data_IF_413508137296
#
_entry.id   IF_413508137296
#
_cell.length_a   1.000
_cell.length_b   1.000
_cell.length_c   1.000
_cell.angle_alpha   90.00
_cell.angle_beta   90.00
_cell.angle_gamma   90.00
#
_symmetry.space_group_name_H-M   'P 1'
#
loop_
_entity.id
_entity.type
_entity.pdbx_description
1 polymer ?
#
# COMPACT_ATOMS: atom_id res chain seq x y z
N UNK A 1 71.04 -20.42 8.91
CA UNK A 1 69.95 -21.35 9.62
C UNK A 1 68.62 -21.60 9.52
N UNK A 2 68.54 -22.82 9.28
CA UNK A 2 66.85 -23.16 8.81
C UNK A 2 65.44 -22.60 9.83
N UNK A 3 64.65 -21.68 9.29
CA UNK A 3 63.66 -22.94 8.56
C UNK A 3 62.94 -22.00 8.09
N UNK A 4 62.26 -22.95 6.84
CA UNK A 4 60.74 -22.58 5.87
C UNK A 4 59.43 -23.66 6.67
N UNK A 5 58.52 -23.54 6.07
CA UNK A 5 57.04 -23.31 5.67
C UNK A 5 55.93 -23.02 6.67
N UNK A 6 54.84 -22.41 6.12
CA UNK A 6 54.04 -22.73 5.50
C UNK A 6 52.86 -21.44 4.84
N UNK A 7 53.23 -21.60 3.46
CA UNK A 7 52.21 -20.57 2.77
C UNK A 7 51.10 -21.40 2.69
N UNK A 8 50.14 -21.28 2.05
CA UNK A 8 49.08 -20.28 1.35
C UNK A 8 47.51 -20.29 1.49
N UNK A 9 46.73 -19.61 1.41
CA UNK A 9 45.61 -19.12 0.93
C UNK A 9 45.30 -18.01 0.53
N UNK A 10 45.05 -17.71 -0.84
CA UNK A 10 44.57 -16.33 -1.17
C UNK A 10 42.93 -16.65 -0.54
N UNK A 11 42.43 -15.33 0.16
CA UNK A 11 41.56 -14.48 -0.36
C UNK A 11 41.01 -13.90 -1.28
N UNK A 12 40.43 -14.18 -1.91
CA UNK A 12 39.70 -13.35 -3.42
C UNK A 12 39.07 -12.03 -3.05
N UNK A 13 39.74 -10.95 -3.55
CA UNK A 13 38.96 -9.82 -3.77
C UNK A 13 37.37 -10.03 -4.67
N UNK A 14 36.46 -10.40 -4.21
CA UNK A 14 35.62 -10.28 -5.07
C UNK A 14 34.97 -9.18 -4.86
N UNK A 15 34.02 -8.15 -5.94
CA UNK A 15 33.51 -7.01 -5.92
C UNK A 15 31.90 -7.63 -5.63
N UNK A 16 31.31 -6.93 -4.37
CA UNK A 16 30.08 -6.75 -3.99
C UNK A 16 29.33 -6.17 -5.36
N UNK A 17 28.50 -7.47 -5.64
CA UNK A 17 28.06 -6.91 -6.91
C UNK A 17 26.41 -6.40 -6.43
N UNK A 18 25.90 -5.62 -6.94
CA UNK A 18 24.79 -5.01 -6.72
C UNK A 18 23.31 -5.83 -7.01
N UNK A 19 22.78 -6.20 -5.77
CA UNK A 19 21.85 -6.80 -5.40
C UNK A 19 20.61 -5.97 -5.19
N UNK A 20 20.05 -4.87 -6.03
CA UNK A 20 19.00 -4.36 -5.98
C UNK A 20 17.55 -3.53 -7.11
N UNK A 21 17.51 -4.41 -7.92
CA UNK A 21 16.90 -3.66 -8.88
C UNK A 21 16.15 -4.58 -9.28
N UNK A 22 14.83 -5.07 -8.41
CA UNK A 22 13.80 -6.33 -8.78
C UNK A 22 12.47 -5.89 -8.24
N UNK A 23 12.67 -4.66 -7.82
CA UNK A 23 11.04 -3.94 -6.98
C UNK A 23 10.20 -3.47 -7.70
N UNK A 24 10.19 -3.30 -8.99
CA UNK A 24 9.35 -2.18 -10.02
C UNK A 24 8.89 -2.96 -10.51
N UNK A 25 9.11 -3.87 -11.35
CA UNK A 25 8.70 -4.83 -12.60
C UNK A 25 7.92 -5.83 -12.15
N UNK A 26 7.38 -6.58 -10.54
CA UNK A 26 6.38 -7.37 -10.54
C UNK A 26 4.98 -6.77 -10.28
N UNK A 27 5.10 -5.68 -9.82
CA UNK A 27 3.88 -4.67 -9.67
C UNK A 27 2.59 -4.19 -10.88
N UNK A 28 3.31 -5.06 -11.89
CA UNK A 28 2.23 -4.68 -12.87
C UNK A 28 1.46 -6.34 -13.07
N UNK A 29 1.87 -7.38 -12.63
CA UNK A 29 1.27 -8.50 -13.19
C UNK A 29 0.15 -8.85 -12.51
N UNK A 30 -0.08 -7.97 -11.71
CA UNK A 30 -0.96 -8.68 -9.99
C UNK A 30 -2.39 -8.33 -10.41
N UNK A 31 -3.00 -8.00 -11.63
CA UNK A 31 -4.45 -8.07 -11.86
C UNK A 31 -5.06 -9.01 -12.17
N UNK A 32 -4.14 -9.13 -13.29
CA UNK A 32 -4.45 -10.69 -14.49
C UNK A 32 -4.21 -11.86 -13.36
N UNK A 33 -3.45 -12.60 -12.76
CA UNK A 33 -3.62 -13.72 -11.78
C UNK A 33 -4.54 -13.96 -10.82
N UNK A 34 -4.38 -13.15 -10.08
CA UNK A 34 -5.26 -13.21 -9.22
C UNK A 34 -6.95 -12.84 -8.76
N UNK A 35 -7.53 -12.87 -9.71
CA UNK A 35 -8.70 -12.57 -9.80
C UNK A 35 -9.69 -13.10 -10.66
N UNK A 36 -9.25 -14.74 -11.45
CA UNK A 36 -9.81 -15.46 -12.36
C UNK A 36 -9.69 -16.98 -12.05
N UNK A 37 -10.11 -17.46 -11.48
CA UNK A 37 -9.99 -18.67 -11.68
C UNK A 37 -11.54 -19.40 -11.30
N UNK A 38 -12.59 -18.97 -12.03
CA UNK A 38 -13.67 -19.55 -12.12
C UNK A 38 -13.66 -21.02 -13.03
N UNK A 39 -13.17 -21.88 -12.69
CA UNK A 39 -13.22 -22.88 -13.67
C UNK A 39 -15.37 -23.03 -13.37
N UNK A 40 -15.84 -23.13 -14.57
CA UNK A 40 -17.00 -23.09 -14.76
C UNK A 40 -17.18 -24.44 -14.53
N UNK A 41 -17.32 -25.26 -13.41
CA UNK A 41 -17.64 -26.44 -13.26
C UNK A 41 -19.49 -26.00 -12.56
N UNK A 42 -20.30 -27.05 -13.44
CA UNK A 42 -21.61 -27.29 -12.81
C UNK A 42 -21.78 -27.97 -12.10
N UNK A 43 -21.89 -26.81 -10.97
CA UNK A 43 -22.21 -27.30 -9.71
C UNK A 43 -23.71 -27.14 -10.00
N UNK A 44 -24.42 -28.63 -9.13
CA UNK A 44 -25.93 -28.43 -8.92
C UNK A 44 -25.88 -27.70 -7.42
N UNK A 45 -27.04 -26.58 -7.62
CA UNK A 45 -27.40 -26.21 -6.56
C UNK A 45 -27.59 -26.71 -4.90
N UNK A 46 -27.28 -26.48 -4.13
CA UNK A 46 -27.27 -26.91 -2.84
C UNK A 46 -28.73 -27.78 -2.53
N UNK A 47 -29.06 -28.69 -2.22
CA UNK A 47 -30.83 -28.83 -1.77
C UNK A 47 -31.21 -27.60 -1.17
N UNK A 48 -30.77 -27.11 0.40
CA UNK A 48 -31.42 -26.09 0.46
C UNK A 48 -31.48 -24.50 0.15
N UNK A 49 -30.53 -24.39 -0.95
CA UNK A 49 -31.01 -23.14 -1.97
C UNK A 49 -31.63 -23.63 -3.32
N UNK A 50 -31.67 -24.71 -3.60
CA UNK A 50 -32.71 -25.42 -4.74
C UNK A 50 -34.16 -24.87 -4.20
N UNK A 51 -34.51 -25.23 -3.02
CA UNK A 51 -35.55 -24.90 -2.84
C UNK A 51 -36.40 -23.35 -2.57
N UNK A 52 -35.03 -22.52 -2.52
CA UNK A 52 -35.49 -21.06 -2.23
C UNK A 52 -35.43 -20.63 -3.64
N UNK A 53 -34.56 -20.92 -4.33
CA UNK A 53 -34.24 -20.12 -5.88
C UNK A 53 -35.35 -19.57 -6.61
N UNK A 54 -35.98 -20.71 -6.89
CA UNK A 54 -37.21 -20.41 -7.89
C UNK A 54 -38.28 -19.23 -6.66
N UNK A 55 -37.99 -19.11 -5.67
CA UNK A 55 -39.29 -18.18 -4.67
C UNK A 55 -38.49 -16.60 -5.12
N UNK A 56 -36.83 -17.07 -4.98
CA UNK A 56 -36.37 -15.71 -5.10
C UNK A 56 -36.06 -14.84 -6.55
N UNK A 57 -35.99 -15.89 -7.43
CA UNK A 57 -36.05 -15.75 -9.17
C UNK A 57 -37.88 -14.90 -9.23
N UNK A 58 -38.82 -15.53 -8.58
CA UNK A 58 -40.42 -14.90 -8.84
C UNK A 58 -40.45 -13.76 -8.08
N UNK A 59 -39.83 -13.79 -6.78
CA UNK A 59 -39.50 -12.10 -6.12
C UNK A 59 -38.95 -11.18 -7.47
N UNK A 60 -38.21 -11.24 -7.83
CA UNK A 60 -37.09 -10.70 -8.73
C UNK A 60 -37.85 -10.81 -9.99
N UNK A 61 -38.27 -11.35 -10.08
CA UNK A 61 -39.49 -10.67 -11.66
C UNK A 61 -39.19 -11.85 -13.00
N UNK A 62 -38.29 -12.71 -12.69
CA UNK A 62 -37.78 -13.75 -13.37
C UNK A 62 -38.45 -14.74 -13.40
N UNK A 63 -38.82 -15.77 -14.80
CA UNK A 63 -39.48 -16.84 -14.93
C UNK A 63 -39.20 -18.10 -14.27
N UNK A 64 -39.98 -18.89 -13.50
CA UNK A 64 -39.76 -19.84 -12.82
C UNK A 64 -39.49 -21.25 -14.26
N UNK A 65 -38.81 -21.46 -14.69
CA UNK A 65 -37.81 -22.21 -15.70
C UNK A 65 -36.74 -22.69 -15.29
N UNK A 66 -36.39 -23.97 -15.10
CA UNK A 66 -35.55 -24.74 -14.08
C UNK A 66 -34.29 -24.11 -14.36
N UNK A 67 -33.40 -22.82 -13.93
CA UNK A 67 -32.52 -22.52 -13.44
C UNK A 67 -31.33 -23.60 -13.28
N UNK A 68 -30.38 -23.79 -14.76
CA UNK A 68 -29.02 -24.25 -14.41
C UNK A 68 -27.98 -23.12 -14.12
N UNK A 69 -28.52 -22.51 -12.82
CA UNK A 69 -27.53 -21.79 -12.49
C UNK A 69 -26.21 -22.56 -12.24
N UNK A 70 -25.35 -21.54 -13.18
CA UNK A 70 -23.62 -21.79 -12.79
C UNK A 70 -23.32 -21.34 -11.42
N UNK A 71 -23.16 -22.03 -10.37
CA UNK A 71 -22.46 -20.87 -9.68
C UNK A 71 -21.02 -20.72 -9.48
N UNK A 72 -20.75 -19.91 -9.56
CA UNK A 72 -18.89 -19.64 -9.47
C UNK A 72 -18.73 -20.54 -8.44
N UNK A 73 -17.46 -21.40 -8.85
CA UNK A 73 -16.70 -22.12 -7.04
C UNK A 73 -15.77 -20.80 -6.86
N UNK A 74 -16.56 -21.22 -5.42
CA UNK A 74 -15.60 -20.37 -4.35
C UNK A 74 -14.82 -21.69 -3.51
N UNK A 75 -13.05 -21.32 -3.87
CA UNK A 75 -12.35 -22.56 -3.63
C UNK A 75 -11.90 -21.96 -1.96
N UNK A 76 -12.67 -20.89 -1.16
CA UNK A 76 -12.58 -20.85 0.18
C UNK A 76 -11.56 -19.06 -0.12
N UNK A 77 -11.14 -18.64 1.04
CA UNK A 77 -10.55 -17.42 1.08
C UNK A 77 -8.86 -18.24 1.73
N UNK A 78 -7.81 -17.60 0.89
CA UNK A 78 -6.66 -17.19 0.88
C UNK A 78 -6.33 -16.04 1.98
N UNK A 79 -6.13 -16.28 2.78
CA UNK A 79 -5.47 -15.33 4.22
C UNK A 79 -3.93 -14.85 4.18
N UNK A 80 -3.17 -15.43 3.51
CA UNK A 80 -1.71 -15.59 2.81
C UNK A 80 -1.42 -14.86 1.98
N UNK A 81 -0.45 -14.09 1.75
CA UNK A 81 0.51 -13.68 0.88
C UNK A 81 1.00 -14.84 -0.19
N UNK A 82 1.38 -14.07 -1.22
CA UNK A 82 2.36 -15.05 -1.94
C UNK A 82 3.35 -14.65 -2.75
N UNK A 83 4.78 -15.43 -2.79
CA UNK A 83 5.82 -14.52 -3.31
C UNK A 83 6.06 -15.47 -4.64
N UNK A 84 7.37 -14.85 -5.03
CA UNK A 84 8.09 -16.06 -5.92
C UNK A 84 8.61 -17.51 -4.93
N UNK A 85 9.21 -18.73 -6.14
CA UNK A 85 9.00 -19.91 -5.62
C UNK A 85 8.43 -20.74 -4.18
N UNK A 86 7.06 -20.34 -4.47
CA UNK A 86 5.89 -20.90 -3.20
C UNK A 86 5.96 -19.89 -2.08
N UNK A 87 7.15 -19.24 -1.74
CA UNK A 87 6.70 -18.25 -0.70
C UNK A 87 5.18 -17.73 -0.28
N UNK A 88 5.23 -18.00 1.13
CA UNK A 88 3.88 -18.04 1.92
C UNK A 88 3.90 -16.99 3.07
N UNK A 89 2.98 -16.01 3.12
CA UNK A 89 3.25 -15.49 4.57
C UNK A 89 1.99 -15.00 5.18
N UNK A 90 1.46 -14.78 6.78
CA UNK A 90 0.75 -14.65 6.82
C UNK A 90 0.49 -13.12 7.77
N UNK A 91 1.67 -12.92 7.67
CA UNK A 91 2.42 -11.35 8.21
C UNK A 91 2.30 -10.47 7.03
N UNK A 92 1.74 -8.70 7.59
CA UNK A 92 1.61 -8.00 6.58
C UNK A 92 1.91 -6.61 7.74
N UNK A 93 2.14 -5.43 7.26
CA UNK A 93 2.80 -4.44 7.54
C UNK A 93 1.14 -3.23 7.72
N UNK A 94 0.44 -2.98 8.38
CA UNK A 94 -0.51 -1.98 8.50
C UNK A 94 0.27 -0.52 8.51
N UNK A 95 -0.19 0.30 7.75
CA UNK A 95 0.02 1.66 7.76
C UNK A 95 -1.17 2.70 7.69
N UNK A 96 -0.87 3.79 8.21
CA UNK A 96 -1.87 4.90 8.95
C UNK A 96 -1.24 5.84 8.68
N UNK A 97 -1.69 6.87 7.72
CA UNK A 97 -1.56 8.54 8.00
C UNK A 97 -2.43 9.43 8.02
N UNK A 98 -2.46 9.94 9.31
CA UNK A 98 -3.19 11.15 9.88
C UNK A 98 -2.93 12.04 9.41
N UNK A 99 -3.98 13.26 8.43
CA UNK A 99 -3.54 14.48 8.46
C UNK A 99 -4.66 14.89 9.56
N UNK A 100 -3.55 15.84 10.20
CA UNK A 100 -4.38 16.75 11.19
C UNK A 100 -4.23 18.28 11.02
N UNK A 101 -5.06 18.95 11.18
CA UNK A 101 -5.72 20.11 10.78
C UNK A 101 -5.22 20.70 12.47
N UNK A 102 -4.04 21.84 12.46
CA UNK A 102 -4.55 22.80 13.41
C UNK A 102 -5.41 23.88 13.95
N UNK A 103 -6.49 23.61 15.02
CA UNK A 103 -7.44 24.78 15.08
C UNK A 103 -6.84 25.87 15.38
N UNK A 104 -5.85 26.59 16.22
CA UNK A 104 -4.42 27.66 15.91
C UNK A 104 -3.43 27.36 14.99
N UNK A 105 -3.46 27.99 13.53
CA UNK A 105 -2.03 27.33 13.51
C UNK A 105 -0.64 28.03 14.11
N UNK A 106 -0.68 29.10 15.08
CA UNK A 106 0.36 29.39 15.84
C UNK A 106 0.61 28.52 17.09
N UNK A 107 -0.34 27.92 17.85
CA UNK A 107 0.50 26.50 18.17
C UNK A 107 0.80 25.39 17.34
N UNK A 108 0.72 25.44 16.44
CA UNK A 108 1.60 24.53 15.40
C UNK A 108 2.98 23.67 15.79
N UNK A 109 3.67 25.10 15.77
CA UNK A 109 5.30 24.67 15.94
C UNK A 109 5.30 23.96 17.41
N UNK A 110 4.47 24.24 18.76
CA UNK A 110 4.84 23.50 19.94
C UNK A 110 4.60 21.96 20.09
N UNK A 111 2.90 21.95 18.78
CA UNK A 111 2.04 20.78 19.62
C UNK A 111 3.10 19.50 18.64
N UNK A 112 3.69 20.18 17.33
CA UNK A 112 4.54 19.20 16.64
C UNK A 112 6.08 18.62 17.41
N UNK A 113 6.45 19.74 18.15
CA UNK A 113 7.74 19.71 18.56
C UNK A 113 7.47 18.36 20.18
N UNK A 114 6.16 18.67 20.77
CA UNK A 114 5.63 17.58 21.80
C UNK A 114 5.27 16.62 21.01
N UNK A 115 4.75 16.56 20.19
CA UNK A 115 4.35 14.88 18.94
C UNK A 115 5.80 14.81 19.03
N UNK A 116 6.63 15.13 18.24
CA UNK A 116 8.02 14.55 17.78
C UNK A 116 8.22 13.55 19.36
N UNK A 117 8.54 14.65 20.53
CA UNK A 117 9.22 14.21 21.69
C UNK A 117 8.46 12.89 22.14
N UNK A 118 6.85 12.79 22.41
CA UNK A 118 5.91 11.61 22.66
C UNK A 118 6.53 10.40 21.34
N UNK A 119 6.44 10.91 20.50
CA UNK A 119 6.90 9.53 19.01
C UNK A 119 8.06 8.44 19.69
N UNK A 120 9.24 9.65 20.11
CA UNK A 120 10.59 8.96 20.35
C UNK A 120 10.17 8.27 21.78
N UNK A 121 9.81 9.13 22.87
CA UNK A 121 9.66 8.34 24.26
C UNK A 121 8.71 7.34 24.16
N UNK A 122 7.72 7.14 23.66
CA UNK A 122 6.82 5.81 23.70
C UNK A 122 7.38 5.11 22.36
N UNK A 123 8.77 5.25 21.96
CA UNK A 123 9.20 4.91 20.58
C UNK A 123 8.60 4.10 19.33
N UNK A 124 7.40 5.16 18.85
CA UNK A 124 6.04 4.40 17.84
C UNK A 124 6.85 5.27 16.94
N UNK A 125 6.89 4.23 15.46
CA UNK A 125 7.80 4.58 14.32
C UNK A 125 6.96 5.50 13.53
N UNK A 126 7.22 6.32 13.14
CA UNK A 126 6.82 7.50 12.64
C UNK A 126 7.28 8.31 11.48
N UNK A 127 6.92 9.00 10.25
CA UNK A 127 7.50 10.32 10.07
C UNK A 127 6.43 11.34 10.16
N UNK A 128 6.72 12.66 10.34
CA UNK A 128 5.82 13.65 10.13
C UNK A 128 6.69 14.48 8.51
N UNK A 129 5.02 15.10 8.32
CA UNK A 129 5.43 15.95 7.16
C UNK A 129 4.46 17.02 7.57
N UNK A 130 5.18 18.25 6.70
CA UNK A 130 4.50 19.53 6.93
C UNK A 130 3.70 19.73 5.41
N UNK A 131 2.79 19.87 5.49
CA UNK A 131 1.81 19.87 4.29
C UNK A 131 2.21 21.44 3.55
N UNK A 132 2.35 21.01 2.09
CA UNK A 132 2.98 21.63 1.53
C UNK A 132 1.84 22.74 0.61
N UNK A 133 0.38 22.25 0.66
CA UNK A 133 -0.95 23.13 0.67
C UNK A 133 -1.23 23.93 1.91
N UNK A 134 -0.97 24.02 2.83
CA UNK A 134 -1.64 24.17 4.38
C UNK A 134 -0.94 24.39 5.21
N UNK A 135 -0.61 25.91 5.82
CA UNK A 135 0.48 26.03 6.34
C UNK A 135 -0.37 25.96 8.17
N UNK A 136 -1.20 24.78 8.44
CA UNK A 136 -1.58 24.47 9.60
C UNK A 136 -2.00 22.85 9.68
N UNK A 137 -1.62 22.17 8.64
CA UNK A 137 -2.36 20.76 8.37
C UNK A 137 -0.84 20.26 8.59
N UNK A 138 -0.32 19.00 8.55
CA UNK A 138 0.82 18.08 9.14
C UNK A 138 0.20 16.98 8.69
N UNK A 139 1.16 15.97 7.98
CA UNK A 139 0.53 14.46 8.45
C UNK A 139 1.74 13.20 8.86
N UNK A 140 0.56 12.57 9.82
CA UNK A 140 1.68 11.55 10.84
C UNK A 140 1.42 9.96 10.01
N UNK A 141 2.52 9.62 9.67
CA UNK A 141 2.31 8.71 8.71
C UNK A 141 3.03 8.01 10.15
N UNK A 142 2.15 6.62 10.57
CA UNK A 142 2.98 5.28 11.51
C UNK A 142 2.49 3.83 10.67
N UNK A 143 2.94 2.59 11.35
CA UNK A 143 3.09 1.50 10.78
C UNK A 143 3.45 0.61 12.26
N UNK A 144 2.77 -0.44 11.71
CA UNK A 144 2.69 -1.89 12.70
C UNK A 144 2.33 -3.24 11.80
N UNK A 145 2.78 -4.31 12.49
CA UNK A 145 2.29 -5.25 12.68
C UNK A 145 1.25 -5.77 13.11
N UNK A 146 0.85 -5.52 14.55
CA UNK A 146 -0.58 -5.73 14.97
C UNK A 146 -1.46 -4.36 14.77
N UNK A 147 -2.57 -4.53 13.88
CA UNK A 147 -3.88 -3.35 13.59
C UNK A 147 -4.01 -3.01 15.51
N UNK A 148 -3.63 -3.40 16.55
CA UNK A 148 -4.49 -2.96 17.82
C UNK A 148 -3.70 -1.76 18.19
N UNK A 149 -2.04 -1.93 17.30
CA UNK A 149 -1.32 -0.71 17.59
C UNK A 149 -1.95 0.34 17.63
N UNK A 150 -2.84 1.36 16.25
CA UNK A 150 -3.64 2.35 16.14
C UNK A 150 -3.86 2.71 17.18
N UNK A 151 -5.64 2.31 17.51
CA UNK A 151 -6.15 2.45 18.88
C UNK A 151 -5.82 2.30 20.47
N UNK A 152 -4.52 1.43 20.36
CA UNK A 152 -3.96 1.59 21.82
C UNK A 152 -2.98 2.31 21.91
N UNK A 153 -2.31 2.32 21.22
CA UNK A 153 -1.13 3.16 21.62
C UNK A 153 -0.77 4.84 20.01
N UNK A 154 -1.38 4.43 19.44
CA UNK A 154 -1.30 6.02 18.64
C UNK A 154 -2.58 6.90 18.69
N UNK A 155 -3.60 6.71 19.14
CA UNK A 155 -4.80 7.20 19.78
C UNK A 155 -4.73 7.96 20.93
N UNK A 156 -4.32 7.03 22.20
CA UNK A 156 -3.99 7.62 23.13
C UNK A 156 -2.93 9.23 23.09
N UNK A 157 -1.94 8.49 22.02
CA UNK A 157 -1.04 9.90 22.09
C UNK A 157 -1.63 11.40 21.37
N UNK A 158 -2.40 10.76 20.27
CA UNK A 158 -3.21 11.96 19.74
C UNK A 158 -4.00 12.80 20.48
N UNK A 159 -4.63 12.07 21.88
CA UNK A 159 -5.44 12.45 22.89
C UNK A 159 -4.82 13.44 24.31
N UNK A 160 -3.50 13.60 23.83
CA UNK A 160 -2.97 14.17 25.22
C UNK A 160 -2.80 15.94 24.98
N UNK A 161 -3.37 16.09 26.17
CA UNK A 161 -2.89 17.68 26.24
C UNK A 161 -1.54 18.31 25.52
N UNK A 162 -1.96 19.36 24.72
CA UNK A 162 -0.88 19.99 23.65
C UNK A 162 -0.62 19.06 22.64
N UNK A 163 -1.58 18.48 22.04
CA UNK A 163 -1.63 17.45 21.13
C UNK A 163 -3.09 17.80 20.67
N UNK A 164 -3.44 16.58 21.44
CA UNK A 164 -5.38 16.38 21.10
C UNK A 164 -6.56 17.56 20.92
N UNK A 165 -5.86 18.63 21.99
CA UNK A 165 -6.56 19.81 21.87
C UNK A 165 -6.04 21.11 21.06
N UNK A 166 -5.10 20.45 20.57
CA UNK A 166 -4.45 21.06 19.44
C UNK A 166 -4.88 20.68 18.00
N UNK A 167 -4.47 20.14 17.50
CA UNK A 167 -4.79 18.96 16.43
C UNK A 167 -5.84 17.98 15.79
N UNK A 168 -6.44 18.28 15.43
CA UNK A 168 -7.65 16.96 15.08
C UNK A 168 -7.34 16.64 13.80
N UNK A 169 -7.89 14.92 13.56
CA UNK A 169 -7.98 14.97 12.36
C UNK A 169 -8.74 15.31 11.19
N UNK A 170 -8.49 15.21 10.19
CA UNK A 170 -9.18 16.07 9.08
C UNK A 170 -10.34 14.90 8.49
N UNK A 171 -11.03 15.51 8.66
CA UNK A 171 -12.10 14.30 8.15
C UNK A 171 -12.24 13.82 6.92
N UNK A 172 -12.44 12.56 6.31
CA UNK A 172 -12.22 11.81 5.30
C UNK A 172 -10.74 11.89 5.06
N UNK A 173 -10.16 12.56 5.26
CA UNK A 173 -8.42 11.89 4.87
C UNK A 173 -7.41 11.46 5.76
N UNK A 174 -8.16 10.36 6.78
CA UNK A 174 -7.39 9.06 7.66
C UNK A 174 -6.75 8.03 6.52
N UNK A 175 -5.66 7.82 5.91
CA UNK A 175 -5.39 6.85 5.18
C UNK A 175 -4.70 5.67 5.69
N UNK A 176 -5.98 4.55 5.94
CA UNK A 176 -4.94 3.27 6.36
C UNK A 176 -4.81 2.11 5.47
N UNK A 177 -4.17 1.47 5.25
CA UNK A 177 -3.70 0.28 4.41
C UNK A 177 -2.89 -0.42 4.80
N UNK A 178 -3.30 -1.83 4.76
CA UNK A 178 -2.06 -2.97 4.67
C UNK A 178 -0.88 -3.32 3.72
N UNK A 179 0.00 -3.73 3.82
CA UNK A 179 1.04 -4.18 2.27
C UNK A 179 0.19 -5.42 2.01
N UNK A 180 0.55 -5.89 0.85
CA UNK A 180 0.24 -7.12 -0.48
C UNK A 180 1.02 -7.33 -1.05
N UNK A 181 0.84 -8.36 -1.41
CA UNK A 181 2.13 -9.63 -2.79
C UNK A 181 1.24 -9.37 -4.00
N UNK A 182 2.01 -10.03 -4.78
CA UNK A 182 1.78 -10.00 -6.41
C UNK A 182 2.30 -11.25 -6.68
N UNK A 183 2.42 -12.27 -5.91
CA UNK A 183 3.43 -14.09 -6.06
C UNK A 183 4.65 -13.84 -6.49
N UNK A 184 5.09 -12.61 -7.05
CA UNK A 184 6.68 -12.80 -7.50
C UNK A 184 7.83 -12.12 -7.33
N UNK A 185 7.39 -11.18 -6.00
CA UNK A 185 8.14 -11.19 -5.01
C UNK A 185 9.51 -11.65 -4.39
N UNK A 186 10.54 -11.40 -5.40
CA UNK A 186 12.05 -12.44 -4.83
C UNK A 186 12.31 -12.63 -3.33
N UNK A 187 11.90 -11.47 -2.90
CA UNK A 187 11.84 -11.70 -1.21
C UNK A 187 10.51 -11.05 -0.90
N UNK A 188 9.65 -12.07 -0.28
CA UNK A 188 8.65 -12.26 0.55
C UNK A 188 8.05 -11.14 1.59
N UNK A 189 9.05 -11.60 2.84
CA UNK A 189 8.99 -10.93 4.21
C UNK A 189 9.78 -9.14 3.59
N UNK A 190 10.38 -9.57 2.96
CA UNK A 190 11.17 -7.78 2.93
C UNK A 190 10.35 -6.82 2.15
N UNK A 191 9.66 -7.59 1.31
CA UNK A 191 9.02 -6.66 -0.01
C UNK A 191 7.02 -6.52 1.41
N UNK A 192 6.93 -7.05 2.22
CA UNK A 192 5.50 -7.13 3.02
C UNK A 192 6.15 -6.39 4.28
N UNK A 193 7.26 -6.50 5.07
CA UNK A 193 7.71 -5.91 6.28
C UNK A 193 8.54 -4.50 6.22
N UNK A 194 9.03 -4.46 5.20
CA UNK A 194 10.60 -3.49 4.84
C UNK A 194 10.42 -2.63 4.14
N UNK A 195 9.79 -2.83 2.32
CA UNK A 195 9.73 -2.27 1.90
C UNK A 195 9.28 -0.51 1.75
N UNK A 196 8.25 -0.74 2.51
CA UNK A 196 7.41 0.73 2.98
C UNK A 196 8.31 1.27 3.95
N UNK A 197 8.72 0.82 5.24
CA UNK A 197 10.00 1.22 5.99
C UNK A 197 11.01 2.18 5.46
N UNK A 198 11.73 1.36 4.30
CA UNK A 198 12.55 2.03 3.93
C UNK A 198 12.21 3.00 3.31
N UNK A 199 11.29 3.03 2.11
CA UNK A 199 10.69 3.90 1.47
C UNK A 199 10.63 5.24 2.29
N UNK A 200 9.72 5.09 3.55
CA UNK A 200 9.22 6.20 4.16
C UNK A 200 10.47 7.04 4.53
N UNK A 201 11.69 6.27 5.16
CA UNK A 201 12.71 6.55 6.02
C UNK A 201 13.77 6.66 5.61
N UNK A 202 14.14 6.27 3.83
CA UNK A 202 15.69 6.91 3.48
C UNK A 202 15.64 8.70 3.69
N UNK A 203 17.45 8.20 3.27
CA UNK A 203 17.96 9.80 3.19
C UNK A 203 17.10 10.51 2.71
N UNK A 204 16.65 10.27 0.93
CA UNK A 204 15.86 11.06 0.05
C UNK A 204 14.31 11.00 -0.26
N UNK A 205 14.16 11.11 0.99
CA UNK A 205 12.67 10.85 1.24
C UNK A 205 11.92 12.35 1.36
N UNK A 206 12.67 13.50 0.79
CA UNK A 206 11.92 14.58 1.12
C UNK A 206 10.77 15.09 1.28
N UNK A 207 10.02 14.72 0.50
CA UNK A 207 8.86 14.64 -0.47
C UNK A 207 7.77 13.54 -0.59
N UNK A 208 6.60 13.18 -0.15
CA UNK A 208 5.74 12.58 -0.32
C UNK A 208 4.29 12.79 -0.98
N UNK A 209 3.40 12.08 -1.50
CA UNK A 209 2.15 12.60 -2.00
C UNK A 209 1.12 11.14 -1.83
N UNK A 210 0.38 11.41 -1.38
CA UNK A 210 -0.41 10.37 -0.42
C UNK A 210 -1.61 10.70 -0.88
N UNK A 211 -2.24 9.23 -1.20
CA UNK A 211 -3.66 9.56 -1.56
C UNK A 211 -4.19 7.89 -1.75
N UNK A 212 -5.89 8.01 -1.79
CA UNK A 212 -6.20 6.88 -2.13
C UNK A 212 -7.28 6.87 -3.11
N UNK A 213 -7.29 5.50 -3.66
CA UNK A 213 -7.66 5.78 -5.07
C UNK A 213 -8.44 3.83 -5.39
N UNK A 214 -9.55 4.39 -6.14
CA UNK A 214 -10.41 2.74 -6.14
C UNK A 214 -10.34 2.72 -7.88
N UNK A 215 -10.10 1.59 -8.29
CA UNK A 215 -10.53 1.07 -10.07
C UNK A 215 -12.35 1.11 -10.14
N UNK A 216 -12.40 1.39 -11.03
CA UNK A 216 -14.05 1.10 -11.94
C UNK A 216 -14.18 -0.65 -11.80
N UNK A 217 -15.27 -0.79 -11.54
CA UNK A 217 -15.73 -2.36 -11.52
C UNK A 217 -15.38 -2.98 -12.84
N UNK A 218 -16.05 -2.35 -13.96
CA UNK A 218 -15.25 -2.60 -14.97
C UNK A 218 -14.12 -2.98 -15.56
N UNK A 219 -12.99 -2.42 -14.77
CA UNK A 219 -11.36 -3.14 -14.66
C UNK A 219 -11.94 -4.41 -14.51
N UNK A 220 -12.07 -4.93 -13.41
CA UNK A 220 -12.47 -6.58 -12.62
C UNK A 220 -13.08 -7.56 -13.57
N UNK A 221 -13.97 -6.74 -14.28
CA UNK A 221 -14.37 -7.72 -15.69
C UNK A 221 -14.08 -7.96 -17.15
N UNK A 222 -12.49 -6.88 -16.93
CA UNK A 222 -11.38 -7.27 -18.37
C UNK A 222 -11.02 -8.44 -18.58
N UNK A 223 -10.80 -8.93 -19.89
CA UNK A 223 -9.99 -10.12 -19.81
C UNK A 223 -9.05 -9.97 -18.80
N UNK A 224 -7.75 -11.09 -18.82
CA UNK A 224 -6.96 -10.97 -17.95
C UNK A 224 -5.32 -10.89 -18.33
N UNK A 225 -5.67 -10.88 -19.88
CA UNK A 225 -4.37 -10.45 -20.59
C UNK A 225 -4.73 -9.02 -20.98
N UNK A 226 -5.89 -8.74 -20.73
CA UNK A 226 -5.96 -6.93 -20.96
C UNK A 226 -5.59 -6.50 -19.77
N UNK A 227 -5.64 -7.03 -18.64
CA UNK A 227 -5.91 -6.24 -17.41
C UNK A 227 -4.30 -6.51 -17.30
N UNK A 228 -3.83 -7.43 -17.36
CA UNK A 228 -1.99 -7.52 -17.49
C UNK A 228 -1.57 -6.48 -18.43
N UNK A 229 -2.19 -6.12 -19.82
CA UNK A 229 -1.17 -5.17 -20.85
C UNK A 229 -1.31 -3.80 -19.84
N UNK A 230 -2.57 -3.56 -19.63
CA UNK A 230 -2.86 -2.27 -18.97
C UNK A 230 -1.47 -2.14 -17.78
N UNK A 231 -1.75 -2.89 -16.71
CA UNK A 231 -0.48 -2.73 -15.78
C UNK A 231 0.70 -2.76 -16.49
N UNK A 232 1.39 -3.65 -16.96
CA UNK A 232 2.56 -3.52 -17.35
C UNK A 232 2.82 -2.51 -18.25
N UNK A 233 1.76 -1.45 -19.16
CA UNK A 233 1.92 -0.05 -19.15
C UNK A 233 2.55 0.79 -18.32
N UNK A 234 1.35 0.52 -17.11
CA UNK A 234 1.55 1.85 -16.32
C UNK A 234 2.91 1.45 -15.01
N UNK A 235 3.28 -0.09 -15.03
CA UNK A 235 4.72 -0.36 -14.02
C UNK A 235 5.92 0.40 -15.49
N UNK A 236 5.31 0.54 -16.17
CA UNK A 236 7.01 0.71 -17.58
C UNK A 236 7.05 1.99 -17.15
N UNK A 237 6.02 2.90 -16.92
CA UNK A 237 6.22 4.92 -16.54
C UNK A 237 7.05 4.53 -14.74
N UNK A 238 6.22 3.76 -13.84
CA UNK A 238 6.67 3.24 -12.55
C UNK A 238 8.04 3.55 -12.49
N UNK A 239 9.20 2.27 -13.28
CA UNK A 239 10.09 1.72 -13.04
C UNK A 239 10.92 2.66 -13.92
N UNK A 240 10.32 3.80 -14.69
CA UNK A 240 11.45 4.61 -15.38
C UNK A 240 11.92 5.98 -14.40
N UNK A 241 10.61 6.15 -13.32
CA UNK A 241 10.39 6.96 -12.54
C UNK A 241 11.19 6.38 -11.37
N UNK A 242 11.75 5.15 -10.70
CA UNK A 242 12.34 4.83 -9.63
C UNK A 242 14.02 4.54 -10.03
N UNK A 243 13.96 4.50 -11.29
CA UNK A 243 15.72 4.76 -11.71
C UNK A 243 15.67 6.21 -11.76
N UNK A 244 15.20 7.36 -11.30
CA UNK A 244 15.45 9.03 -11.00
C UNK A 244 15.22 8.62 -9.29
N UNK A 245 14.83 7.86 -8.80
CA UNK A 245 14.52 7.97 -7.40
C UNK A 245 13.49 7.71 -6.39
N UNK A 246 12.82 7.79 -7.78
CA UNK A 246 10.80 8.03 -7.00
C UNK A 246 10.51 6.58 -6.76
N UNK A 247 10.25 6.51 -5.82
CA UNK A 247 9.59 5.33 -4.97
C UNK A 247 8.17 5.38 -4.46
N UNK A 248 7.39 4.44 -4.57
CA UNK A 248 6.13 3.82 -4.56
C UNK A 248 5.98 3.43 -3.47
N UNK A 249 4.99 3.63 -2.39
CA UNK A 249 4.19 2.74 -1.52
C UNK A 249 2.94 2.63 -2.24
N UNK A 250 2.13 1.22 -1.97
CA UNK A 250 1.06 0.20 -2.24
C UNK A 250 0.65 -0.47 -1.42
N UNK A 251 -0.59 0.40 -0.75
CA UNK A 251 -1.00 -0.56 0.29
C UNK A 251 -2.80 -1.04 -0.28
N UNK A 252 -3.26 -1.82 0.42
CA UNK A 252 -5.16 -2.55 0.31
C UNK A 252 -5.52 -1.56 1.13
N UNK A 253 -6.21 -1.34 1.04
CA UNK A 253 -7.64 -0.41 2.13
C UNK A 253 -8.91 -0.85 1.39
N UNK A 254 -9.48 -2.28 0.93
CA UNK A 254 -10.27 -2.88 1.09
C UNK A 254 -11.11 -3.42 1.78
N UNK A 255 -12.53 -2.70 2.90
CA UNK A 255 -13.12 -2.43 3.88
C UNK A 255 -12.49 -1.60 4.93
N UNK A 256 -11.34 -1.56 4.92
CA UNK A 256 -10.43 -0.39 5.81
C UNK A 256 -10.95 1.35 5.46
N UNK A 257 -11.42 1.90 4.62
CA UNK A 257 -11.67 3.18 4.19
C UNK A 257 -12.83 3.43 3.52
N UNK A 258 -13.30 4.56 4.28
CA UNK A 258 -14.29 5.07 5.02
C UNK A 258 -15.51 5.44 3.59
N UNK A 259 -14.65 5.82 2.19
CA UNK A 259 -14.88 6.29 1.00
C UNK A 259 -15.18 5.11 0.25
N UNK A 260 -14.53 3.67 0.94
CA UNK A 260 -14.54 2.73 0.02
C UNK A 260 -13.35 2.53 -1.15
N UNK A 261 -12.43 3.27 -1.13
CA UNK A 261 -11.05 3.00 -1.57
C UNK A 261 -10.16 1.83 -1.64
N UNK A 262 -9.62 1.08 -2.74
CA UNK A 262 -9.15 -0.11 -3.13
C UNK A 262 -7.82 -0.10 -2.19
N UNK A 263 -6.97 1.05 -2.55
CA UNK A 263 -5.57 1.21 -2.39
C UNK A 263 -5.16 2.42 -2.08
N UNK A 264 -4.25 2.37 -0.97
CA UNK A 264 -4.01 3.83 -0.63
C UNK A 264 -2.39 3.97 -1.25
N UNK A 265 -1.81 4.77 -1.69
CA UNK A 265 -0.89 4.87 -2.83
C UNK A 265 0.19 6.15 -2.32
N UNK A 266 1.55 5.88 -2.14
CA UNK A 266 2.30 7.19 -1.44
C UNK A 266 3.56 6.89 -2.93
N UNK A 267 3.60 8.44 -3.18
CA UNK A 267 4.95 8.73 -4.50
C UNK A 267 6.07 9.39 -3.40
N UNK A 268 7.05 8.96 -3.44
CA UNK A 268 8.15 9.26 -2.77
C UNK A 268 9.36 10.05 -2.93
N UNK A 269 10.13 11.11 -2.94
CA UNK A 269 11.07 11.54 -3.64
C UNK A 269 12.07 12.57 -2.94
N UNK A 270 12.96 13.23 -3.28
CA UNK A 270 14.01 14.14 -2.60
C UNK A 270 13.48 15.18 -3.23
N UNK A 271 12.86 15.97 -4.38
CA UNK A 271 11.61 16.50 -5.06
C UNK A 271 10.78 16.31 -5.46
N UNK A 272 9.75 17.30 -5.14
CA UNK A 272 8.74 17.59 -4.96
C UNK A 272 8.21 17.22 -6.98
N UNK A 273 9.08 17.72 -7.56
CA UNK A 273 8.44 17.81 -9.41
C UNK A 273 8.60 16.64 -10.10
N UNK A 274 9.25 15.45 -9.99
CA UNK A 274 8.95 14.69 -10.13
C UNK A 274 7.98 13.84 -9.60
N UNK A 275 6.93 13.93 -8.26
CA UNK A 275 6.45 12.86 -8.24
C UNK A 275 4.82 13.47 -8.62
N UNK A 276 4.66 15.11 -9.12
CA UNK A 276 3.50 15.63 -9.79
C UNK A 276 3.76 15.36 -11.21
N UNK A 277 4.96 15.28 -12.24
CA UNK A 277 4.93 14.70 -13.28
C UNK A 277 4.76 13.27 -13.40
N UNK A 278 5.23 13.06 -12.56
CA UNK A 278 4.74 11.08 -12.96
C UNK A 278 3.78 10.94 -12.71
N UNK A 279 2.77 11.77 -11.94
CA UNK A 279 1.26 11.50 -12.06
C UNK A 279 0.68 12.05 -12.87
N UNK A 280 1.31 12.89 -13.60
CA UNK A 280 0.88 13.42 -14.90
C UNK A 280 1.04 12.52 -16.14
N UNK A 281 2.16 12.22 -15.85
CA UNK A 281 2.24 10.77 -17.12
C UNK A 281 1.52 9.54 -17.16
N UNK A 282 1.47 9.48 -15.87
CA UNK A 282 0.35 8.38 -15.82
C UNK A 282 -1.14 8.06 -16.11
N UNK A 283 -1.64 9.76 -16.21
CA UNK A 283 -2.82 10.07 -16.52
C UNK A 283 -3.01 9.35 -18.05
N UNK A 284 -1.72 9.55 -18.27
CA UNK A 284 -1.71 8.90 -20.47
C UNK A 284 -2.06 7.11 -20.67
N UNK A 285 -1.86 6.46 -19.36
CA UNK A 285 -2.01 5.05 -19.18
C UNK A 285 -3.68 4.70 -19.49
N UNK A 286 -4.13 3.67 -20.19
CA UNK A 286 -5.36 2.99 -20.61
C UNK A 286 -6.18 2.77 -18.68
N UNK A 287 -5.31 1.79 -18.15
CA UNK A 287 -5.40 2.29 -16.77
C UNK A 287 -5.79 3.23 -15.91
N UNK A 288 -5.18 4.24 -16.28
CA UNK A 288 -5.29 5.39 -15.57
C UNK A 288 -6.64 6.82 -15.69
N UNK A 289 -6.52 6.13 -16.94
CA UNK A 289 -7.75 7.16 -17.86
C UNK A 289 -8.73 6.64 -18.07
N UNK A 290 -8.78 5.45 -18.28
CA UNK A 290 -10.34 4.77 -18.66
C UNK A 290 -11.08 4.23 -17.27
N UNK A 291 -9.96 3.29 -16.52
CA UNK A 291 -10.49 2.44 -15.67
C UNK A 291 -10.72 2.75 -14.12
N UNK A 292 -10.19 4.35 -13.81
CA UNK A 292 -10.34 4.45 -12.56
C UNK A 292 -11.57 5.18 -11.92
N UNK A 293 -12.10 5.23 -10.64
CA UNK A 293 -13.53 5.56 -9.98
C UNK A 293 -13.11 6.90 -9.68
N UNK A 294 -12.42 6.85 -8.77
CA UNK A 294 -11.54 8.21 -7.67
C UNK A 294 -10.04 8.05 -7.52
N UNK A 295 -9.43 9.23 -7.68
CA UNK A 295 -7.99 9.42 -7.17
C UNK A 295 -7.58 10.83 -7.02
N UNK A 296 -7.72 10.40 -5.35
CA UNK A 296 -7.36 11.47 -4.33
C UNK A 296 -8.57 11.14 -3.16
N UNK A 297 -8.75 12.56 -2.26
CA UNK A 297 -7.83 13.67 -2.22
C UNK A 297 -6.39 13.24 -2.36
N UNK A 298 -5.22 14.21 -2.63
CA UNK A 298 -4.30 14.23 -2.36
C UNK A 298 -3.63 14.65 -1.38
N UNK A 299 -3.24 14.16 -0.25
CA UNK A 299 -1.41 14.56 0.51
C UNK A 299 -0.59 14.96 0.24
N UNK A 300 0.16 16.24 -0.14
CA UNK A 300 1.24 16.75 -0.45
C UNK A 300 2.29 17.32 0.64
N UNK A 301 2.99 16.24 1.46
CA UNK A 301 4.17 16.26 2.07
C UNK A 301 5.51 16.61 2.28
N UNK A 302 5.78 17.84 2.98
CA UNK A 302 7.36 17.89 3.35
C UNK A 302 7.90 17.11 4.38
N UNK A 303 8.84 16.52 4.35
CA UNK A 303 8.88 15.72 5.46
C UNK A 303 9.99 15.99 6.37
N UNK A 304 9.66 16.50 7.65
CA UNK A 304 10.61 17.06 8.97
C UNK A 304 10.80 16.20 9.82
N UNK A 305 10.62 15.13 10.26
CA UNK A 305 10.64 14.21 10.90
C UNK A 305 10.49 12.83 10.77
N UNK A 306 11.85 11.96 11.10
CA UNK A 306 11.17 10.60 11.34
C UNK A 306 12.06 9.91 12.68
N UNK A 307 11.16 9.12 13.39
CA UNK A 307 11.28 7.85 13.56
C UNK A 307 11.59 6.75 13.60
N UNK A 308 12.31 6.22 13.32
CA UNK A 308 12.53 4.43 12.90
C UNK A 308 13.10 3.69 13.53
N UNK A 309 12.97 3.32 15.02
CA UNK A 309 13.09 2.20 15.61
C UNK A 309 14.21 1.37 15.35
N UNK A 310 15.41 1.13 15.39
CA UNK A 310 16.51 0.16 15.41
C UNK A 310 15.69 -0.95 15.53
N UNK A 311 14.77 -2.11 14.81
CA UNK A 311 15.11 -3.73 15.60
C UNK A 311 16.34 -4.37 16.40
#
# INVERSE_FOLDING_TARGET
MSSASNTPSATSNLPVAPLAIAGSVAAALSAGFLMYRHRQQEITLPRSLRRLAPALLTRAGGQSESAHFKMPVFDGPVLYEKGANGQTMEKRLFCQLYVLDCINAAKLPQAREKLELELVRRNIASVIYDDVSSPRTIGLLTWSEDPKHFPTVVNPLLQLEGIGDVLEPRQGWTMLGKTYANGHEADLEDFLLRKVIRHVTMKDAEYAVWYPMRREGKFYKEKPEHQCQMLLEHAAIGKAYSKRGAWDVRLNCYGLDGDDNEFVIALIHKDLYPLSKLVEDMRKTEHTSLFMKSLGPFFVGHRVFIHAPSN
#
